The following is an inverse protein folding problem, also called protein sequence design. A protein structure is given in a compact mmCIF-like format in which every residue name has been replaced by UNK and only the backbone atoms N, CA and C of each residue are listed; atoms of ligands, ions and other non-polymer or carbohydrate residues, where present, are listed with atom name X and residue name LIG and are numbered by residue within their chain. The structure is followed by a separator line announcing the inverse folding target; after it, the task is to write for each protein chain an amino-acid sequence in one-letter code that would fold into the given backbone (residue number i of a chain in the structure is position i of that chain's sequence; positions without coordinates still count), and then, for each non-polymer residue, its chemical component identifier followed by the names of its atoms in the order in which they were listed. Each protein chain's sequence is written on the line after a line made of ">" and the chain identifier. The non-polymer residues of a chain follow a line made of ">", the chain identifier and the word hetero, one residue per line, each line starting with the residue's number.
data_IF_678660461362
#
_entry.id   IF_678660461362
#
_cell.length_a   1.000
_cell.length_b   1.000
_cell.length_c   1.000
_cell.angle_alpha   90.00
_cell.angle_beta   90.00
_cell.angle_gamma   90.00
#
_symmetry.space_group_name_H-M   'P 1'
#
loop_
_entity.id
_entity.type
_entity.pdbx_description
1 polymer ?
#
# COMPACT_ATOMS: atom_id res chain seq x y z
N UNK A 1 4.18 -18.27 6.12
CA UNK A 1 3.43 -18.53 4.76
C UNK A 1 1.77 -17.60 5.50
N UNK A 2 1.08 -17.16 4.30
CA UNK A 2 -0.52 -16.57 4.64
C UNK A 2 -1.08 -17.60 4.32
N UNK A 3 -2.40 -17.42 4.88
CA UNK A 3 -3.01 -18.36 5.87
C UNK A 3 -3.75 -18.76 4.70
N UNK A 4 -4.35 -19.10 3.63
CA UNK A 4 -4.72 -19.21 1.96
C UNK A 4 -3.86 -19.74 1.50
N UNK A 5 -2.89 -20.45 1.31
CA UNK A 5 -1.88 -21.09 -0.14
C UNK A 5 -1.91 -22.46 0.43
N UNK A 6 -2.55 -22.65 -1.42
CA UNK A 6 -2.77 -24.01 -1.55
C UNK A 6 -4.37 -23.96 -1.73
N UNK A 7 -5.20 -23.44 -1.62
CA UNK A 7 -6.79 -23.26 -2.23
C UNK A 7 -6.92 -22.66 -3.52
N UNK A 8 -8.37 -23.57 -3.89
CA UNK A 8 -8.57 -23.08 -5.13
C UNK A 8 -9.12 -21.32 -5.15
N UNK A 9 -8.14 -20.67 -5.82
CA UNK A 9 -8.39 -18.92 -5.59
C UNK A 9 -7.42 -18.72 -4.71
N UNK A 10 -6.20 -19.38 -4.16
CA UNK A 10 -4.65 -19.19 -3.76
C UNK A 10 -3.85 -20.11 -3.46
N UNK A 11 -2.82 -19.77 -4.47
CA UNK A 11 -1.64 -18.63 -3.83
C UNK A 11 -0.81 -17.67 -5.15
N UNK A 12 -0.56 -17.18 -5.10
CA UNK A 12 -0.11 -16.08 -6.41
C UNK A 12 -0.07 -16.32 -7.66
N UNK A 13 -0.95 -15.96 -8.71
CA UNK A 13 -0.62 -15.85 -9.61
C UNK A 13 0.82 -14.67 -10.25
N UNK A 14 1.28 -14.08 -8.88
CA UNK A 14 2.04 -12.98 -9.04
C UNK A 14 3.51 -13.78 -8.69
N UNK A 15 4.54 -13.09 -9.53
CA UNK A 15 5.69 -13.86 -9.92
C UNK A 15 6.46 -12.94 -8.76
N UNK A 16 7.36 -13.88 -8.02
CA UNK A 16 8.50 -13.09 -7.11
C UNK A 16 8.84 -12.34 -7.48
N UNK A 17 9.17 -10.77 -6.13
CA UNK A 17 9.88 -10.16 -6.63
C UNK A 17 10.94 -9.96 -7.73
N UNK A 18 11.96 -10.86 -7.53
CA UNK A 18 13.18 -11.23 -7.93
C UNK A 18 13.17 -11.44 -9.47
N UNK A 19 11.75 -12.19 -9.77
CA UNK A 19 12.08 -12.31 -11.30
C UNK A 19 10.75 -11.67 -12.43
N UNK A 20 10.39 -10.35 -11.33
CA UNK A 20 9.63 -9.09 -11.81
C UNK A 20 10.34 -7.46 -12.07
N UNK A 21 11.30 -7.83 -10.58
CA UNK A 21 12.45 -6.72 -10.93
C UNK A 21 13.45 -6.59 -10.92
N UNK A 22 14.75 -5.94 -11.35
CA UNK A 22 16.01 -5.83 -11.52
C UNK A 22 16.31 -5.32 -10.06
N UNK A 23 16.24 -6.32 -9.26
CA UNK A 23 16.83 -5.70 -7.60
C UNK A 23 18.59 -5.82 -7.77
N UNK A 24 19.35 -4.99 -8.63
CA UNK A 24 19.97 -4.75 -9.12
C UNK A 24 20.29 -2.91 -9.30
N UNK A 25 19.05 -2.95 -9.79
CA UNK A 25 18.70 -1.43 -10.02
C UNK A 25 17.89 -0.87 -8.80
N UNK A 26 17.82 0.63 -8.85
CA UNK A 26 17.21 1.19 -7.34
C UNK A 26 15.74 1.15 -7.49
N UNK A 27 15.33 1.20 -6.41
CA UNK A 27 13.87 0.60 -6.25
C UNK A 27 13.33 1.41 -5.61
N UNK A 28 12.11 2.33 -5.63
CA UNK A 28 11.81 3.16 -5.22
C UNK A 28 10.66 3.26 -4.62
N UNK A 29 10.24 3.76 -3.31
CA UNK A 29 9.10 3.59 -2.48
C UNK A 29 7.50 4.50 -3.15
N UNK A 30 7.16 4.39 -3.85
CA UNK A 30 5.78 5.83 -3.78
C UNK A 30 5.14 4.84 -2.75
N UNK A 31 4.36 6.09 -2.04
CA UNK A 31 3.50 5.70 -0.68
C UNK A 31 2.41 6.79 -0.70
N UNK A 32 1.41 6.77 -0.43
CA UNK A 32 0.34 8.01 -0.04
C UNK A 32 0.38 8.08 1.45
N UNK A 33 -0.01 8.58 2.30
CA UNK A 33 -0.68 9.06 3.54
C UNK A 33 -2.14 9.78 3.86
N UNK A 34 -2.86 9.02 4.39
CA UNK A 34 -3.95 9.45 4.46
C UNK A 34 -4.63 9.34 6.15
N UNK A 35 -5.39 10.55 6.26
CA UNK A 35 -5.63 11.24 7.89
C UNK A 35 -6.64 10.25 8.27
N UNK A 36 -6.81 9.43 8.66
CA UNK A 36 -7.75 8.40 9.04
C UNK A 36 -8.51 9.31 10.09
N UNK A 37 -7.43 9.86 10.95
CA UNK A 37 -8.51 10.87 12.36
C UNK A 37 -9.56 11.83 11.47
N UNK A 38 -8.97 12.62 11.03
CA UNK A 38 -9.72 13.13 10.08
C UNK A 38 -10.74 12.84 9.22
N UNK A 39 -10.72 11.49 8.48
CA UNK A 39 -11.66 11.41 8.11
C UNK A 39 -12.66 10.73 9.14
N UNK A 40 -12.72 9.98 10.32
CA UNK A 40 -13.60 9.65 11.35
C UNK A 40 -14.31 10.88 11.50
N UNK A 41 -13.82 11.96 12.21
CA UNK A 41 -14.59 13.36 12.24
C UNK A 41 -15.84 13.90 10.95
N UNK A 42 -14.90 14.09 9.76
CA UNK A 42 -15.57 13.82 9.36
C UNK A 42 -16.95 13.23 9.04
N UNK A 43 -16.58 11.72 9.50
CA UNK A 43 -18.00 10.69 8.71
C UNK A 43 -18.58 11.00 9.71
N UNK A 44 -18.25 11.19 11.39
CA UNK A 44 -19.25 11.41 12.54
C UNK A 44 -20.44 12.39 12.63
N UNK A 45 -19.71 13.58 11.58
CA UNK A 45 -20.25 14.61 11.68
C UNK A 45 -21.55 13.84 10.85
N UNK A 46 -21.19 13.96 9.45
CA UNK A 46 -22.47 13.48 8.81
C UNK A 46 -23.24 12.52 9.18
N UNK A 47 -22.76 10.93 9.49
CA UNK A 47 -23.98 10.08 10.31
C UNK A 47 -23.26 9.38 11.77
N UNK A 48 -23.91 10.45 12.71
CA UNK A 48 -23.65 10.29 13.68
C UNK A 48 -24.18 9.00 14.86
N UNK A 49 -25.35 8.52 14.05
CA UNK A 49 -25.49 7.12 13.95
C UNK A 49 -24.56 5.97 13.48
N UNK A 50 -23.55 6.45 13.15
CA UNK A 50 -22.78 5.23 12.62
C UNK A 50 -21.89 4.77 13.81
N UNK A 51 -21.35 3.85 13.90
CA UNK A 51 -20.61 3.18 14.97
C UNK A 51 -19.28 3.44 14.77
N UNK A 52 -18.40 3.55 15.74
CA UNK A 52 -16.71 3.84 15.49
C UNK A 52 -16.12 2.30 14.43
N UNK A 53 -16.93 1.21 13.61
CA UNK A 53 -16.41 0.31 13.03
C UNK A 53 -16.79 0.85 11.93
N UNK A 54 -17.94 1.29 11.56
CA UNK A 54 -18.16 1.96 10.44
C UNK A 54 -17.66 2.99 9.75
N UNK A 55 -17.49 4.31 10.76
CA UNK A 55 -16.74 5.67 10.62
C UNK A 55 -14.95 4.76 10.18
N UNK A 56 -14.92 3.73 10.94
CA UNK A 56 -13.35 3.22 10.12
C UNK A 56 -13.02 2.11 9.18
N UNK A 57 -14.40 2.17 8.92
CA UNK A 57 -14.35 0.97 7.76
C UNK A 57 -13.38 1.54 6.36
N UNK A 58 -12.50 0.79 5.93
CA UNK A 58 -11.48 0.48 4.76
C UNK A 58 -12.20 1.08 3.46
N UNK A 59 -13.26 0.69 3.08
CA UNK A 59 -14.19 0.64 1.90
C UNK A 59 -14.41 1.67 1.65
N UNK A 60 -14.54 2.47 2.61
CA UNK A 60 -14.36 3.93 2.30
C UNK A 60 -13.71 5.04 1.65
N UNK A 61 -12.25 4.87 2.30
CA UNK A 61 -11.34 5.64 2.16
C UNK A 61 -10.33 4.79 1.74
N UNK A 62 -9.81 3.78 1.00
CA UNK A 62 -9.07 3.01 0.67
C UNK A 62 -8.90 3.32 -1.24
N UNK A 63 -9.91 3.73 -1.10
CA UNK A 63 -10.00 3.92 -2.82
C UNK A 63 -9.22 5.45 -2.91
N UNK A 64 -9.85 6.40 -2.09
CA UNK A 64 -8.94 7.96 -2.71
C UNK A 64 -7.52 7.31 -1.80
N UNK A 65 -6.96 6.51 -1.08
CA UNK A 65 -5.84 6.30 -0.42
C UNK A 65 -4.50 5.97 -1.78
N UNK A 66 -5.49 4.69 -2.13
CA UNK A 66 -4.72 3.93 -3.45
C UNK A 66 -4.73 4.88 -4.47
N UNK A 67 -5.66 5.52 -4.89
CA UNK A 67 -5.50 6.54 -6.37
C UNK A 67 -4.23 7.93 -5.98
N UNK A 68 -4.29 8.48 -4.74
CA UNK A 68 -3.20 8.92 -4.55
C UNK A 68 -1.91 8.61 -4.68
N UNK A 69 -1.59 7.03 -4.29
CA UNK A 69 -0.37 6.06 -4.36
C UNK A 69 -0.41 6.07 -5.45
N UNK A 70 -1.17 5.76 -6.58
CA UNK A 70 -0.76 5.63 -8.34
C UNK A 70 -0.64 6.56 -8.88
N UNK A 71 -0.96 7.94 -7.87
CA UNK A 71 -0.73 9.33 -8.75
C UNK A 71 0.46 9.15 -8.38
N UNK A 72 1.49 9.16 -7.19
CA UNK A 72 2.92 9.25 -6.85
C UNK A 72 3.90 8.46 -7.56
N UNK A 73 3.25 7.07 -7.92
CA UNK A 73 3.88 5.85 -9.01
C UNK A 73 4.23 6.88 -10.12
N UNK A 74 2.89 7.50 -10.87
CA UNK A 74 3.46 7.50 -12.41
C UNK A 74 4.37 8.57 -11.93
N UNK A 75 3.96 9.83 -11.19
CA UNK A 75 5.00 10.78 -10.80
C UNK A 75 6.49 9.92 -11.05
N UNK A 76 6.89 9.29 -9.95
CA UNK A 76 7.70 8.54 -9.94
C UNK A 76 8.53 7.57 -11.35
N UNK A 77 7.13 7.19 -12.47
CA UNK A 77 7.82 6.56 -13.47
C UNK A 77 8.27 8.17 -14.48
N UNK A 78 7.64 9.26 -14.42
CA UNK A 78 7.69 9.70 -15.10
C UNK A 78 9.25 11.03 -15.14
N UNK A 79 9.95 10.77 -13.90
CA UNK A 79 11.04 10.95 -13.58
C UNK A 79 12.24 10.09 -13.60
N UNK A 80 11.91 8.94 -14.04
CA UNK A 80 12.75 8.03 -15.05
C UNK A 80 13.38 7.19 -13.64
N UNK A 81 12.49 6.85 -12.78
CA UNK A 81 12.69 6.17 -11.47
C UNK A 81 12.24 4.74 -12.22
N UNK A 82 11.56 4.05 -12.95
CA UNK A 82 11.46 2.62 -12.96
C UNK A 82 10.26 2.85 -14.04
N UNK A 83 10.22 1.79 -14.69
CA UNK A 83 8.81 1.37 -16.12
C UNK A 83 7.85 0.29 -15.45
N UNK A 84 8.28 -0.32 -13.87
CA UNK A 84 7.35 -1.15 -13.92
C UNK A 84 6.88 -0.76 -11.79
N UNK A 85 5.51 -0.69 -11.97
CA UNK A 85 4.69 -0.51 -10.89
C UNK A 85 4.41 -1.50 -10.16
N UNK A 86 4.52 -2.02 -8.78
CA UNK A 86 3.86 -3.38 -8.13
C UNK A 86 3.28 -2.10 -6.77
N UNK A 87 1.57 -2.36 -7.07
CA UNK A 87 0.89 -1.79 -6.16
C UNK A 87 0.34 -2.66 -4.70
N UNK A 88 0.61 -3.65 -5.06
CA UNK A 88 0.60 -4.97 -3.93
C UNK A 88 1.69 -5.95 -3.72
N UNK A 89 3.06 -5.32 -3.20
CA UNK A 89 4.39 -6.16 -3.44
C UNK A 89 4.40 -7.01 -2.46
N UNK A 90 3.37 -7.47 -1.33
CA UNK A 90 3.52 -8.49 -0.80
C UNK A 90 3.05 -9.30 -1.13
N UNK A 91 1.67 -9.32 -2.81
CA UNK A 91 1.83 -10.54 -3.39
C UNK A 91 2.97 -11.38 -3.56
N UNK A 92 3.51 -10.39 -4.13
CA UNK A 92 5.35 -10.88 -5.01
C UNK A 92 6.30 -11.58 -3.59
N UNK A 93 6.10 -11.51 -2.58
CA UNK A 93 6.84 -11.37 -1.53
C UNK A 93 7.53 -10.97 -0.38
N UNK A 94 7.21 -9.35 -0.87
CA UNK A 94 7.60 -8.51 0.08
C UNK A 94 7.12 -8.04 1.04
N UNK A 95 8.48 -8.02 2.45
CA UNK A 95 7.68 -7.85 3.28
C UNK A 95 7.96 -6.05 4.06
N UNK A 96 6.46 -5.42 3.34
CA UNK A 96 6.45 -4.29 3.11
C UNK A 96 6.58 -3.45 4.27
N UNK A 97 6.43 -4.00 5.65
CA UNK A 97 6.88 -3.32 6.60
C UNK A 97 8.21 -2.85 6.60
N UNK A 98 9.38 -4.38 6.96
CA UNK A 98 10.41 -4.08 7.15
C UNK A 98 11.10 -3.81 6.01
N UNK A 99 10.73 -3.47 4.63
CA UNK A 99 11.33 -2.32 3.64
C UNK A 99 10.83 -1.04 3.99
N UNK A 100 10.11 -0.75 4.27
CA UNK A 100 9.41 0.31 4.79
C UNK A 100 10.93 0.96 6.08
N UNK A 101 10.10 0.15 6.84
CA UNK A 101 11.40 0.80 7.86
C UNK A 101 12.74 0.63 7.48
N UNK A 102 13.14 -0.26 6.79
CA UNK A 102 14.61 0.37 6.19
C UNK A 102 14.74 1.55 5.61
N UNK A 103 13.72 1.74 4.57
CA UNK A 103 13.99 2.80 3.89
C UNK A 103 13.52 4.52 4.81
N UNK A 104 13.80 4.54 5.74
CA UNK A 104 13.27 5.50 7.19
C UNK A 104 11.66 5.56 7.26
N UNK A 105 11.03 4.95 6.51
CA UNK A 105 9.58 5.06 6.37
C UNK A 105 8.95 4.66 7.81
N UNK A 106 8.40 5.42 8.70
CA UNK A 106 7.94 5.26 10.19
C UNK A 106 6.52 4.76 9.68
N UNK A 107 5.71 3.46 9.85
CA UNK A 107 4.44 2.81 9.19
C UNK A 107 3.89 2.58 10.65
N UNK A 108 3.25 2.88 10.95
CA UNK A 108 2.23 2.89 12.58
C UNK A 108 1.48 1.64 12.34
N UNK A 109 1.73 0.50 13.24
CA UNK A 109 0.61 -0.50 13.92
C UNK A 109 -0.25 -0.51 13.55
N UNK A 110 -1.51 -1.26 13.15
CA UNK A 110 -2.83 -1.30 12.51
C UNK A 110 -4.10 -0.50 13.51
N UNK A 111 -3.62 -1.17 14.76
CA UNK A 111 -4.31 -0.39 16.10
C UNK A 111 -4.57 0.89 15.91
N UNK A 112 -3.55 1.45 16.22
CA UNK A 112 -3.72 2.88 16.69
C UNK A 112 -3.83 3.81 15.02
N UNK A 113 -4.22 3.19 13.82
CA UNK A 113 -4.24 4.47 12.74
C UNK A 113 -4.65 5.11 13.48
N UNK A 114 -3.86 6.84 13.29
CA UNK A 114 -4.21 8.19 13.15
C UNK A 114 -4.13 8.19 11.55
N UNK A 115 -2.81 7.49 11.18
CA UNK A 115 -2.29 7.90 9.66
C UNK A 115 -2.52 6.32 9.07
N UNK A 116 -3.15 6.13 7.79
CA UNK A 116 -2.78 5.20 7.32
C UNK A 116 -1.74 5.49 5.65
N UNK A 117 -1.20 4.33 5.15
CA UNK A 117 -0.10 4.49 4.45
C UNK A 117 -0.39 3.07 3.58
N UNK A 118 -0.48 3.55 2.12
CA UNK A 118 -0.28 2.42 1.26
C UNK A 118 0.99 2.37 0.16
N UNK A 119 1.47 1.79 0.10
CA UNK A 119 2.82 1.54 -0.30
C UNK A 119 2.91 0.74 -1.94
N UNK A 120 3.40 0.79 -2.55
CA UNK A 120 3.22 0.56 -4.15
C UNK A 120 5.05 0.57 -4.38
N UNK A 121 5.44 -0.37 -4.84
CA UNK A 121 7.26 -0.35 -5.44
C UNK A 121 7.34 0.29 -6.74
N UNK A 122 8.03 1.30 -7.49
CA UNK A 122 8.56 1.50 -8.77
C UNK A 122 10.00 0.94 -8.69
N UNK A 123 10.34 0.40 -9.78
CA UNK A 123 11.91 -0.12 -10.32
C UNK A 123 11.72 -0.61 -11.33
N UNK A 124 12.68 -1.12 -12.22
CA UNK A 124 12.90 -1.75 -13.48
C UNK A 124 12.64 -2.79 -13.57
N UNK A 125 11.86 -3.40 -14.49
CA UNK A 125 11.55 -4.75 -14.98
C UNK A 125 12.97 -5.69 -15.42
N UNK A 126 12.51 -6.88 -15.09
CA UNK A 126 13.90 -7.54 -15.29
C UNK A 126 14.17 -7.93 -16.95
#
# INVERSE_FOLDING_TARGET
>A
MPPNYGREGCPPDALPIIEVMDLRKPIFIAFSEFDLSSHIQRMRKRHPEWSERQLRNVLYWQGTSRKEMRHWARIAQSYGCGDLVLTCPEAHGVNVYATCFCSGLKIQKIRELSICRHVALVGFRV
#
